data_IF_061175244780
#
_entry.id   IF_061175244780
#
_cell.length_a   1.000
_cell.length_b   1.000
_cell.length_c   1.000
_cell.angle_alpha   90.00
_cell.angle_beta   90.00
_cell.angle_gamma   90.00
#
_symmetry.space_group_name_H-M   'P 1'
#
loop_
_entity.id
_entity.type
_entity.pdbx_description
1 polymer ?
#
# COMPACT_ATOMS: atom_id res chain seq x y z
N UNK A 1 -19.61 0.16 44.31
CA UNK A 1 -18.18 -0.24 43.87
C UNK A 1 -18.02 -1.40 42.58
N UNK A 2 -18.80 -1.44 41.20
CA UNK A 2 -18.50 -0.81 40.56
C UNK A 2 -19.24 -0.91 39.29
N UNK A 3 -20.15 -0.12 38.50
CA UNK A 3 -21.12 -0.16 37.31
C UNK A 3 -20.25 -0.29 36.35
N UNK A 4 -18.20 0.11 36.69
CA UNK A 4 -17.63 0.45 35.10
C UNK A 4 -17.61 -0.86 34.54
N UNK A 5 -17.06 -2.13 35.41
CA UNK A 5 -16.85 -3.32 34.49
C UNK A 5 -17.95 -4.32 33.85
N UNK A 6 -19.09 -3.31 33.52
CA UNK A 6 -20.33 -3.69 32.27
C UNK A 6 -20.54 -2.73 30.88
N UNK A 7 -19.06 -2.10 31.17
CA UNK A 7 -19.05 -1.58 29.41
C UNK A 7 -18.59 -2.87 28.51
N UNK A 8 -19.03 -3.93 28.28
CA UNK A 8 -18.69 -5.11 27.44
C UNK A 8 -19.36 -4.23 26.41
N UNK A 9 -18.42 -3.94 25.64
CA UNK A 9 -18.19 -3.28 24.23
C UNK A 9 -19.07 -3.05 23.32
N UNK A 10 -19.90 -2.42 23.12
CA UNK A 10 -20.75 -2.52 22.38
C UNK A 10 -20.17 -2.09 21.02
N UNK A 11 -19.86 -2.83 19.86
CA UNK A 11 -19.50 -2.50 19.11
C UNK A 11 -20.67 -2.33 17.89
N UNK A 12 -20.51 -1.04 17.47
CA UNK A 12 -21.21 -0.27 16.67
C UNK A 12 -20.84 -0.97 15.03
N UNK A 13 -22.01 -1.28 14.28
CA UNK A 13 -22.00 -2.32 13.05
C UNK A 13 -21.28 -1.95 12.27
N UNK A 14 -20.71 -0.65 12.33
CA UNK A 14 -18.76 -1.04 11.68
C UNK A 14 -17.76 -2.15 11.88
N UNK A 15 -18.33 -3.06 13.06
CA UNK A 15 -17.54 -4.15 13.16
C UNK A 15 -17.14 -5.01 12.26
N UNK A 16 -16.84 -4.97 11.46
CA UNK A 16 -16.88 -6.29 10.02
C UNK A 16 -15.07 -6.29 10.23
N UNK A 17 -14.62 -7.44 11.35
CA UNK A 17 -13.24 -7.50 11.20
C UNK A 17 -12.82 -7.18 12.60
N UNK A 18 -13.82 -6.72 13.35
CA UNK A 18 -13.15 -5.89 14.64
C UNK A 18 -12.43 -7.07 16.05
N UNK A 19 -11.60 -6.76 16.43
CA UNK A 19 -10.71 -7.94 17.33
C UNK A 19 -9.71 -8.79 16.14
N UNK A 20 -9.55 -8.63 15.12
CA UNK A 20 -9.12 -9.60 14.01
C UNK A 20 -7.86 -9.12 14.27
N UNK A 21 -6.88 -10.25 14.08
CA UNK A 21 -5.72 -10.18 14.48
C UNK A 21 -4.24 -9.57 12.84
N UNK A 22 -3.49 -8.74 13.52
CA UNK A 22 -2.91 -7.75 12.51
C UNK A 22 -1.67 -9.01 12.40
N UNK A 23 -1.72 -9.15 10.66
CA UNK A 23 -0.79 -10.67 10.17
C UNK A 23 0.56 -9.84 10.23
N UNK A 24 0.89 -8.38 10.41
CA UNK A 24 2.11 -7.73 9.74
C UNK A 24 2.51 -7.26 11.09
N UNK A 25 1.83 -6.52 12.17
CA UNK A 25 2.25 -6.81 13.93
C UNK A 25 2.24 -7.28 15.44
N UNK A 26 1.49 -8.25 14.47
CA UNK A 26 1.61 -9.63 15.60
C UNK A 26 0.42 -9.20 16.84
N UNK A 27 1.12 -10.15 18.02
CA UNK A 27 1.08 -9.56 19.50
C UNK A 27 1.47 -7.46 19.44
N UNK A 28 1.93 -6.96 19.47
CA UNK A 28 1.97 -5.16 18.73
C UNK A 28 0.38 -4.59 18.81
N UNK A 29 -0.54 -5.45 17.77
CA UNK A 29 -1.22 -4.92 17.78
C UNK A 29 -2.94 -5.59 18.52
N UNK A 30 -3.57 -4.86 19.41
CA UNK A 30 -4.62 -5.65 20.29
C UNK A 30 -6.10 -5.83 19.58
N UNK A 31 -5.93 -5.84 18.38
CA UNK A 31 -6.79 -6.42 17.18
C UNK A 31 -7.16 -5.14 16.06
N UNK A 32 -7.93 -5.42 14.83
CA UNK A 32 -8.77 -4.58 14.44
C UNK A 32 -9.27 -3.78 14.79
N UNK A 33 -9.39 -2.15 14.81
CA UNK A 33 -10.68 -1.57 15.31
C UNK A 33 -10.31 -0.48 14.42
N UNK A 34 -11.43 -0.54 13.01
CA UNK A 34 -11.48 0.65 12.46
C UNK A 34 -12.35 1.59 13.53
N UNK A 35 -11.82 3.31 13.22
CA UNK A 35 -12.83 4.31 13.08
C UNK A 35 -13.74 4.73 12.33
N UNK A 36 -14.21 5.16 12.66
CA UNK A 36 -15.87 5.89 11.69
C UNK A 36 -15.17 7.04 10.15
N UNK A 37 -13.70 7.23 10.42
CA UNK A 37 -12.76 8.35 9.33
C UNK A 37 -11.87 7.80 9.15
N UNK A 38 -11.30 6.93 10.03
CA UNK A 38 -10.15 6.14 9.01
C UNK A 38 -10.27 5.14 8.31
N UNK A 39 -9.07 4.52 7.51
CA UNK A 39 -9.36 3.43 6.81
C UNK A 39 -8.38 2.10 7.00
N UNK A 40 -7.74 2.99 8.64
CA UNK A 40 -6.54 1.70 9.00
C UNK A 40 -7.14 2.21 10.42
N UNK A 41 -6.56 0.75 10.80
CA UNK A 41 -6.60 0.09 12.29
C UNK A 41 -6.12 1.47 13.12
N UNK A 42 -7.04 1.66 14.38
CA UNK A 42 -6.79 2.59 15.31
C UNK A 42 -5.44 2.26 16.24
N UNK A 43 -5.89 0.92 16.45
CA UNK A 43 -4.07 0.54 17.26
C UNK A 43 -2.57 0.13 16.65
N UNK A 44 -3.05 -0.39 15.08
CA UNK A 44 -1.43 -0.13 14.68
C UNK A 44 -0.82 0.10 13.49
N UNK A 45 -2.34 1.06 12.69
CA UNK A 45 -2.28 2.01 11.90
C UNK A 45 -1.94 0.95 10.70
N UNK A 46 -2.03 -0.42 10.68
CA UNK A 46 -2.38 -0.91 9.29
C UNK A 46 -3.62 -1.04 8.39
N UNK A 47 -3.49 -1.08 7.28
CA UNK A 47 -4.63 -1.46 6.72
C UNK A 47 -5.35 -2.54 6.60
N UNK A 48 -7.09 -2.50 6.57
CA UNK A 48 -7.66 -3.71 6.86
C UNK A 48 -7.15 -5.10 6.14
N UNK A 49 -6.58 -5.21 5.17
CA UNK A 49 -5.83 -6.36 4.43
C UNK A 49 -4.80 -6.89 4.89
N UNK A 50 -3.95 -5.82 6.47
CA UNK A 50 -3.37 -6.41 6.97
C UNK A 50 -4.14 -7.22 7.91
N UNK A 51 -4.78 -7.30 8.75
CA UNK A 51 -5.61 -8.31 9.34
C UNK A 51 -6.21 -9.39 9.00
N UNK A 52 -6.34 -10.07 9.99
CA UNK A 52 -7.24 -11.24 9.19
C UNK A 52 -8.36 -11.04 9.15
N UNK A 53 -9.18 -10.39 8.24
CA UNK A 53 -10.65 -9.84 8.32
C UNK A 53 -10.91 -10.56 7.13
N UNK A 54 -11.99 -11.10 6.67
CA UNK A 54 -13.14 -11.71 5.08
C UNK A 54 -13.14 -10.40 4.30
N UNK A 55 -12.77 -9.80 3.75
CA UNK A 55 -12.55 -8.38 2.44
C UNK A 55 -13.84 -9.24 1.89
N UNK A 56 -14.52 -8.10 1.84
CA UNK A 56 -16.09 -7.96 0.98
C UNK A 56 -16.15 -8.48 -0.32
N UNK A 57 -17.00 -8.17 -0.73
CA UNK A 57 -16.60 -8.60 -2.79
C UNK A 57 -17.12 -7.20 -3.28
N UNK A 58 -16.75 -6.32 -2.55
CA UNK A 58 -17.05 -4.96 -3.01
C UNK A 58 -16.33 -4.83 -4.39
N UNK A 59 -14.93 -5.37 -3.93
CA UNK A 59 -13.96 -4.89 -4.76
C UNK A 59 -14.05 -5.13 -6.31
N UNK A 60 -14.94 -6.12 -6.78
CA UNK A 60 -15.13 -5.64 -8.24
C UNK A 60 -15.85 -4.73 -8.63
N UNK A 61 -16.86 -4.09 -7.59
CA UNK A 61 -17.51 -3.27 -7.80
C UNK A 61 -16.23 -1.43 -8.41
N UNK A 62 -15.33 -1.79 -7.32
CA UNK A 62 -13.76 -1.00 -7.22
C UNK A 62 -13.52 -0.71 -8.44
N UNK A 63 -12.96 -1.74 -9.15
CA UNK A 63 -12.14 -2.50 -10.44
C UNK A 63 -13.55 -1.66 -11.60
N UNK A 64 -14.52 -2.03 -11.39
CA UNK A 64 -15.69 -1.54 -11.92
C UNK A 64 -15.75 0.32 -12.70
N UNK A 65 -15.80 0.88 -11.56
CA UNK A 65 -15.81 1.84 -11.20
C UNK A 65 -13.98 2.90 -11.70
N UNK A 66 -13.26 1.98 -11.81
CA UNK A 66 -11.47 2.19 -12.04
C UNK A 66 -12.28 2.54 -14.19
N UNK A 67 -12.59 1.22 -14.22
CA UNK A 67 -12.32 1.12 -15.48
C UNK A 67 -13.20 1.46 -16.38
N UNK A 68 -14.64 2.45 -15.89
CA UNK A 68 -15.81 3.56 -16.27
C UNK A 68 -14.63 4.38 -16.87
N UNK A 69 -15.51 4.95 -18.19
CA UNK A 69 -15.10 6.28 -18.67
C UNK A 69 -13.77 5.72 -19.40
N UNK A 70 -13.09 4.46 -19.90
CA UNK A 70 -11.91 4.37 -20.00
C UNK A 70 -12.24 3.44 -21.71
N UNK A 71 -10.92 3.18 -22.04
CA UNK A 71 -11.29 2.37 -23.27
C UNK A 71 -11.18 0.42 -22.29
N UNK A 72 -11.44 0.27 -21.70
CA UNK A 72 -11.33 -0.76 -21.16
C UNK A 72 -12.91 -1.47 -20.35
N UNK A 73 -13.76 -0.42 -20.84
CA UNK A 73 -15.52 -0.42 -20.87
C UNK A 73 -16.00 -2.08 -21.06
N UNK A 74 -15.02 -2.89 -22.02
CA UNK A 74 -15.52 -4.25 -21.79
C UNK A 74 -15.10 -4.98 -21.26
N UNK A 75 -14.38 -4.62 -20.13
CA UNK A 75 -14.04 -5.49 -18.98
C UNK A 75 -14.89 -5.22 -17.47
N UNK A 76 -15.87 -4.47 -18.30
CA UNK A 76 -17.62 -4.22 -17.09
C UNK A 76 -18.49 -4.88 -17.62
N UNK A 77 -19.01 -4.83 -16.49
CA UNK A 77 -20.95 -5.49 -16.94
C UNK A 77 -21.36 -4.30 -16.32
N UNK A 78 -22.09 -3.44 -17.20
CA UNK A 78 -23.39 -2.52 -16.36
C UNK A 78 -24.32 -3.49 -15.69
N UNK A 79 -24.59 -3.17 -14.36
CA UNK A 79 -25.89 -4.33 -14.21
C UNK A 79 -26.91 -2.81 -13.45
N UNK A 80 -28.59 -3.68 -14.13
CA UNK A 80 -29.89 -3.10 -14.81
C UNK A 80 -30.09 -2.45 -13.34
N UNK A 81 -29.60 -2.61 -11.84
CA UNK A 81 -30.16 -2.37 -10.88
C UNK A 81 -30.19 -0.73 -10.48
N UNK A 82 -29.07 -0.65 -10.33
CA UNK A 82 -28.10 0.37 -9.85
C UNK A 82 -26.63 1.25 -10.47
N UNK A 83 -26.93 0.65 -12.01
CA UNK A 83 -25.78 1.92 -12.40
C UNK A 83 -24.49 1.38 -12.46
N UNK A 84 -24.23 0.88 -11.59
CA UNK A 84 -22.92 0.91 -10.93
C UNK A 84 -22.43 0.09 -11.69
N UNK A 85 -20.98 0.39 -12.81
CA UNK A 85 -20.15 -0.84 -12.92
C UNK A 85 -19.57 -1.95 -12.12
N UNK A 86 -19.67 -3.18 -12.94
CA UNK A 86 -19.20 -4.16 -12.01
C UNK A 86 -18.30 -4.75 -12.77
N UNK A 87 -16.70 -4.94 -11.96
CA UNK A 87 -15.55 -5.57 -12.81
C UNK A 87 -15.89 -6.67 -13.38
N UNK A 88 -16.21 -7.42 -14.57
CA UNK A 88 -16.02 -8.66 -15.42
C UNK A 88 -15.13 -9.10 -15.47
N UNK A 89 -14.25 -9.70 -14.52
CA UNK A 89 -13.59 -10.45 -13.58
C UNK A 89 -13.50 -11.79 -15.00
N UNK A 90 -12.14 -12.40 -15.42
CA UNK A 90 -12.51 -13.83 -16.12
C UNK A 90 -12.09 -15.00 -14.97
N UNK A 91 -13.25 -15.73 -15.18
CA UNK A 91 -12.65 -16.95 -14.23
C UNK A 91 -12.54 -17.96 -15.27
N UNK A 92 -11.29 -18.84 -14.60
CA UNK A 92 -10.65 -20.20 -15.55
C UNK A 92 -11.24 -21.34 -14.48
N UNK A 93 -11.96 -22.47 -15.14
CA UNK A 93 -12.21 -23.54 -14.57
C UNK A 93 -11.23 -24.31 -15.57
N UNK A 94 -10.78 -25.38 -14.64
CA UNK A 94 -9.46 -26.37 -15.29
C UNK A 94 -10.18 -27.89 -14.82
N UNK A 95 -10.64 -28.51 -15.88
CA UNK A 95 -11.64 -29.91 -15.61
C UNK A 95 -10.00 -31.03 -16.31
N UNK A 96 -9.42 -31.69 -15.02
CA UNK A 96 -8.47 -32.58 -15.74
C UNK A 96 -9.42 -33.88 -15.37
N UNK A 97 -9.27 -34.65 -16.01
CA UNK A 97 -9.72 -36.34 -16.14
C UNK A 97 -8.63 -37.52 -14.83
N UNK A 98 -8.82 -37.45 -13.93
CA UNK A 98 -8.17 -38.23 -13.19
C UNK A 98 -8.33 -39.85 -13.68
N UNK A 99 -7.28 -40.41 -14.26
CA UNK A 99 -8.00 -42.05 -14.79
C UNK A 99 -7.43 -42.51 -13.23
N UNK A 100 -8.40 -43.14 -12.48
CA UNK A 100 -8.52 -43.82 -11.07
C UNK A 100 -9.07 -44.98 -11.92
N UNK A 101 -8.48 -46.59 -11.73
CA UNK A 101 -8.25 -47.66 -12.34
C UNK A 101 -9.60 -48.50 -12.55
N UNK A 102 -10.63 -47.85 -11.92
CA UNK A 102 -12.21 -48.11 -12.79
C UNK A 102 -12.97 -47.01 -12.53
N UNK A 103 -12.76 -46.25 -12.10
CA UNK A 103 -14.04 -45.03 -12.42
C UNK A 103 -12.71 -43.76 -12.97
N UNK A 104 -13.17 -42.75 -13.84
CA UNK A 104 -12.90 -41.18 -14.48
C UNK A 104 -13.50 -40.37 -13.35
N UNK A 105 -12.69 -40.27 -12.48
CA UNK A 105 -13.11 -38.92 -11.35
C UNK A 105 -12.41 -37.87 -11.71
N UNK A 106 -13.51 -36.51 -12.21
CA UNK A 106 -13.35 -35.66 -12.66
C UNK A 106 -13.12 -34.31 -11.53
N UNK A 107 -11.66 -33.81 -11.59
CA UNK A 107 -11.00 -32.66 -10.75
C UNK A 107 -11.12 -31.34 -11.42
N UNK A 108 -12.05 -30.74 -10.68
CA UNK A 108 -12.19 -29.17 -10.95
C UNK A 108 -11.76 -28.33 -10.86
N UNK A 109 -10.51 -27.56 -10.84
CA UNK A 109 -9.38 -26.80 -10.27
C UNK A 109 -10.53 -25.29 -10.92
N UNK A 110 -10.86 -24.36 -9.76
CA UNK A 110 -11.31 -22.99 -10.51
C UNK A 110 -10.75 -21.62 -10.01
N UNK A 111 -10.30 -21.30 -11.11
CA UNK A 111 -9.14 -20.04 -10.58
C UNK A 111 -9.99 -18.90 -10.70
N UNK A 112 -10.08 -18.26 -9.46
CA UNK A 112 -10.66 -16.33 -9.25
C UNK A 112 -10.64 -15.87 -10.45
N UNK A 113 -9.24 -15.58 -11.27
CA UNK A 113 -9.03 -14.83 -11.76
C UNK A 113 -8.66 -15.04 -13.02
N UNK A 114 -8.30 -15.01 -13.87
CA UNK A 114 -7.43 -15.01 -14.62
C UNK A 114 -7.45 -14.20 -15.82
N UNK A 115 -6.33 -13.66 -16.46
CA UNK A 115 -5.79 -12.87 -17.02
C UNK A 115 -6.95 -13.08 -18.99
N UNK A 116 -7.25 -11.71 -19.31
CA UNK A 116 -8.08 -11.83 -20.62
C UNK A 116 -7.14 -12.12 -21.41
N UNK A 117 -7.41 -13.45 -21.66
CA UNK A 117 -6.83 -14.02 -23.00
C UNK A 117 -7.52 -14.67 -24.30
N UNK A 118 -7.45 -14.68 -25.02
CA UNK A 118 -7.83 -15.32 -26.54
C UNK A 118 -8.31 -16.63 -26.10
N UNK A 119 -6.98 -17.29 -25.76
CA UNK A 119 -6.90 -18.83 -25.27
C UNK A 119 -6.55 -19.09 -23.75
N UNK A 120 -6.99 -20.06 -23.34
CA UNK A 120 -7.30 -20.83 -22.19
C UNK A 120 -5.67 -21.50 -22.19
N UNK A 121 -5.50 -22.16 -22.82
CA UNK A 121 -4.34 -22.86 -22.73
C UNK A 121 -2.90 -21.59 -22.43
N UNK A 122 -3.11 -20.09 -22.55
CA UNK A 122 -2.15 -18.93 -22.35
C UNK A 122 -2.64 -19.29 -21.39
N UNK A 123 -3.70 -18.72 -20.51
CA UNK A 123 -3.95 -18.55 -19.49
C UNK A 123 -3.39 -19.54 -18.20
N UNK A 124 -3.63 -21.01 -18.56
CA UNK A 124 -3.24 -22.00 -17.74
C UNK A 124 -1.11 -21.91 -17.63
N UNK A 125 -0.92 -21.26 -18.48
CA UNK A 125 0.68 -21.28 -18.86
C UNK A 125 0.63 -20.15 -17.81
N UNK A 126 0.13 -19.18 -17.98
CA UNK A 126 0.45 -18.19 -17.67
C UNK A 126 0.31 -18.29 -15.79
N UNK A 127 -0.64 -19.04 -15.36
CA UNK A 127 -1.19 -19.19 -14.29
C UNK A 127 0.15 -20.43 -13.13
N UNK A 128 0.79 -21.05 -14.53
CA UNK A 128 1.70 -21.84 -13.90
C UNK A 128 3.21 -21.52 -13.70
N UNK A 129 3.43 -20.32 -13.70
CA UNK A 129 4.36 -18.91 -14.08
C UNK A 129 4.77 -18.42 -12.43
N UNK A 130 3.24 -18.52 -11.99
CA UNK A 130 3.00 -17.75 -11.12
C UNK A 130 3.33 -18.54 -9.89
N UNK A 131 3.98 -18.36 -8.27
CA UNK A 131 4.30 -18.90 -7.27
C UNK A 131 2.94 -19.67 -6.87
N UNK A 132 3.10 -20.49 -6.33
CA UNK A 132 1.56 -21.51 -5.70
C UNK A 132 0.57 -20.53 -4.92
N UNK A 133 1.52 -20.07 -3.70
CA UNK A 133 0.63 -19.22 -2.84
C UNK A 133 0.11 -18.09 -3.76
N UNK A 134 0.44 -17.57 -4.40
CA UNK A 134 -0.02 -16.13 -5.55
C UNK A 134 -1.13 -16.71 -6.64
N UNK A 135 -1.34 -17.89 -6.76
CA UNK A 135 -2.68 -18.73 -7.78
C UNK A 135 -4.09 -18.56 -7.07
N UNK A 136 -4.77 -17.56 -7.73
CA UNK A 136 -6.05 -17.26 -7.13
C UNK A 136 -6.99 -18.48 -7.77
N UNK A 137 -6.39 -19.42 -6.63
CA UNK A 137 -7.38 -21.32 -7.09
C UNK A 137 -8.45 -20.74 -6.05
N UNK A 138 -10.07 -20.88 -6.14
CA UNK A 138 -10.88 -21.14 -4.92
C UNK A 138 -10.88 -21.52 -3.44
N UNK A 139 -10.89 -21.30 -2.68
CA UNK A 139 -10.35 -21.18 -1.62
C UNK A 139 -9.13 -21.52 -0.72
N UNK A 140 -8.31 -20.86 -1.69
CA UNK A 140 -6.66 -20.92 -1.52
C UNK A 140 -6.33 -19.55 -0.44
N UNK A 141 -4.87 -19.39 -0.27
CA UNK A 141 -3.89 -18.90 0.13
C UNK A 141 -4.27 -17.51 -0.83
N UNK A 142 -3.67 -18.45 -2.30
CA UNK A 142 -3.67 -17.42 -3.69
C UNK A 142 -4.78 -16.48 -3.62
N UNK A 143 -6.08 -17.11 -3.39
CA UNK A 143 -7.24 -16.43 -3.96
C UNK A 143 -7.41 -15.24 -2.55
N UNK A 144 -6.96 -15.51 -1.20
CA UNK A 144 -6.98 -14.86 -0.06
C UNK A 144 -5.91 -13.24 -0.66
N UNK A 145 -4.66 -13.85 -1.04
CA UNK A 145 -3.52 -13.08 -1.02
C UNK A 145 -4.16 -12.04 -2.37
N UNK A 146 -5.26 -12.17 -3.44
CA UNK A 146 -5.58 -12.01 -4.53
C UNK A 146 -6.31 -10.87 -4.15
N UNK A 147 -7.27 -11.25 -3.01
CA UNK A 147 -8.25 -9.52 -2.38
C UNK A 147 -7.29 -8.87 -1.52
N UNK A 148 -6.54 -9.11 -1.06
CA UNK A 148 -5.58 -8.23 -0.22
C UNK A 148 -4.90 -7.47 -0.99
N UNK A 149 -4.25 -7.90 -2.40
CA UNK A 149 -3.88 -6.93 -3.47
C UNK A 149 -4.73 -6.54 -3.94
N UNK A 150 -6.39 -6.93 -4.17
CA UNK A 150 -7.08 -5.48 -4.59
C UNK A 150 -7.33 -4.05 -3.82
N UNK A 151 -8.10 -4.37 -2.25
CA UNK A 151 -7.95 -3.80 -1.52
C UNK A 151 -6.81 -3.22 -1.19
N UNK A 152 -5.77 -3.03 -1.42
CA UNK A 152 -4.21 -2.28 -1.09
C UNK A 152 -3.88 -2.04 -2.48
N UNK A 153 -3.46 -2.47 -3.83
CA UNK A 153 -3.55 -2.14 -4.47
C UNK A 153 -4.23 -0.55 -5.41
N UNK A 154 -5.81 -0.90 -5.11
CA UNK A 154 -7.14 -0.15 -5.77
C UNK A 154 -8.01 0.01 -4.88
N UNK A 155 -7.17 0.95 -3.76
CA UNK A 155 -8.48 1.98 -2.36
C UNK A 155 -9.74 2.46 -2.87
N UNK A 156 -10.39 2.18 -2.13
CA UNK A 156 -11.49 3.16 -2.93
C UNK A 156 -11.93 4.59 -3.27
N UNK A 157 -11.12 5.16 -1.93
CA UNK A 157 -10.69 6.24 -1.59
C UNK A 157 -10.17 6.78 -2.04
N UNK A 158 -9.05 6.13 -2.84
CA UNK A 158 -8.25 7.14 -4.08
C UNK A 158 -8.79 7.17 -5.87
N UNK A 159 -9.88 7.02 -6.01
CA UNK A 159 -10.54 7.19 -7.11
C UNK A 159 -12.10 7.66 -6.68
N UNK A 160 -12.55 7.26 -5.49
CA UNK A 160 -14.32 7.74 -5.17
C UNK A 160 -14.18 8.95 -4.27
N UNK A 161 -14.32 9.83 -4.28
CA UNK A 161 -14.77 11.40 -3.34
C UNK A 161 -15.86 10.80 -2.48
N UNK A 162 -16.45 10.19 -2.76
CA UNK A 162 -17.85 9.85 -1.78
C UNK A 162 -17.40 8.49 -0.96
N UNK A 163 -15.88 7.99 -0.93
CA UNK A 163 -15.58 7.17 -0.19
C UNK A 163 -14.22 7.65 0.99
N UNK A 164 -14.00 9.07 0.67
CA UNK A 164 -13.26 10.00 1.53
C UNK A 164 -14.27 10.59 2.76
N UNK A 165 -13.62 11.05 3.94
CA UNK A 165 -13.75 11.91 4.64
C UNK A 165 -13.53 13.51 4.55
N UNK A 166 -15.12 13.79 4.64
CA UNK A 166 -15.48 15.25 4.39
C UNK A 166 -14.24 16.50 3.23
N UNK A 167 -14.28 15.80 2.26
CA UNK A 167 -13.86 16.79 1.25
C UNK A 167 -15.05 18.03 1.12
N UNK A 168 -14.12 19.05 0.78
CA UNK A 168 -14.96 20.29 0.32
C UNK A 168 -15.16 19.97 -1.44
N UNK A 169 -16.55 20.81 -1.53
CA UNK A 169 -16.58 21.01 -2.83
C UNK A 169 -15.38 21.19 -4.33
N UNK A 170 -14.48 22.18 -3.36
CA UNK A 170 -13.33 22.14 -4.47
C UNK A 170 -12.36 20.88 -4.53
N UNK A 171 -11.95 19.68 -3.48
CA UNK A 171 -11.20 19.37 -3.28
C UNK A 171 -12.44 17.53 -4.10
N UNK A 172 -13.37 17.87 -3.69
CA UNK A 172 -14.28 16.73 -4.77
C UNK A 172 -14.12 16.84 -5.86
N UNK A 173 -13.73 18.32 -6.72
CA UNK A 173 -13.31 18.53 -8.14
C UNK A 173 -11.93 18.33 -8.38
N UNK A 174 -11.44 18.62 -7.64
CA UNK A 174 -9.94 18.14 -7.93
C UNK A 174 -9.61 16.78 -7.63
N UNK A 175 -10.23 15.94 -7.30
CA UNK A 175 -10.00 14.69 -6.81
C UNK A 175 -10.73 14.25 -8.31
N UNK A 176 -11.95 14.77 -8.25
CA UNK A 176 -12.07 14.05 -10.06
C UNK A 176 -11.35 14.17 -11.37
N UNK A 177 -10.81 15.57 -11.25
CA UNK A 177 -10.10 15.73 -12.24
C UNK A 177 -8.90 15.15 -12.41
N UNK A 178 -8.02 14.81 -10.81
CA UNK A 178 -7.23 13.69 -10.40
C UNK A 178 -7.41 12.41 -10.99
N UNK A 179 -8.58 11.66 -10.95
CA UNK A 179 -9.06 10.17 -11.66
C UNK A 179 -9.13 10.21 -12.76
N UNK A 180 -9.74 11.23 -13.48
CA UNK A 180 -9.87 11.80 -14.96
C UNK A 180 -8.46 11.07 -15.58
N UNK A 181 -7.58 12.24 -15.12
CA UNK A 181 -6.02 12.36 -15.66
C UNK A 181 -5.47 11.18 -15.90
N UNK A 182 -5.70 10.00 -14.36
CA UNK A 182 -4.37 9.15 -14.74
C UNK A 182 -5.06 8.02 -15.26
N UNK A 183 -6.18 8.00 -15.41
CA UNK A 183 -7.13 7.13 -15.95
C UNK A 183 -6.75 7.05 -17.96
N UNK A 184 -6.88 8.33 -18.10
CA UNK A 184 -6.51 8.80 -19.58
C UNK A 184 -5.26 8.52 -20.01
N UNK A 185 -4.19 8.69 -18.78
CA UNK A 185 -3.18 8.85 -19.27
C UNK A 185 -2.22 7.87 -18.72
N UNK A 186 -2.10 7.28 -17.34
CA UNK A 186 -1.50 6.24 -16.48
C UNK A 186 -1.85 5.07 -16.63
N UNK A 187 -3.26 4.73 -16.44
CA UNK A 187 -3.84 3.40 -16.31
C UNK A 187 -3.83 2.71 -17.85
N UNK A 188 -2.96 1.67 -16.97
CA UNK A 188 -3.71 0.65 -18.17
C UNK A 188 -3.94 -1.10 -17.64
N UNK A 189 -4.13 -1.91 -18.28
CA UNK A 189 -4.24 -3.56 -17.99
C UNK A 189 -3.12 -3.87 -19.18
N UNK A 190 -2.27 -5.36 -18.61
CA UNK A 190 -1.10 -6.02 -18.78
C UNK A 190 -1.86 -6.59 -20.11
N UNK A 191 -1.23 -7.13 -21.37
CA UNK A 191 -1.70 -7.64 -22.46
C UNK A 191 -0.68 -9.22 -22.22
N UNK A 192 -1.54 -10.22 -21.76
CA UNK A 192 -0.70 -11.42 -21.85
C UNK A 192 -0.61 -12.33 -23.12
N UNK A 193 0.78 -12.24 -24.05
CA UNK A 193 0.82 -12.83 -25.17
C UNK A 193 1.72 -13.87 -25.38
N UNK A 194 2.70 -14.26 -26.26
CA UNK A 194 3.70 -15.09 -26.79
C UNK A 194 4.44 -14.12 -27.22
N UNK A 195 5.86 -14.09 -26.83
CA UNK A 195 6.44 -13.16 -27.80
C UNK A 195 6.73 -13.02 -29.60
N UNK A 196 6.61 -14.14 -29.66
CA UNK A 196 6.45 -14.82 -30.97
C UNK A 196 5.12 -13.76 -31.54
N UNK A 197 4.24 -14.14 -31.33
CA UNK A 197 3.11 -12.83 -31.51
C UNK A 197 3.32 -11.49 -32.18
N UNK A 198 4.16 -11.17 -31.12
CA UNK A 198 3.83 -9.64 -31.06
C UNK A 198 5.12 -8.93 -32.71
N UNK A 199 6.23 -10.11 -32.74
CA UNK A 199 6.45 -9.56 -34.00
C UNK A 199 5.70 -10.18 -35.16
N UNK A 200 4.96 -11.21 -35.34
CA UNK A 200 4.10 -11.10 -36.12
C UNK A 200 3.00 -10.48 -36.69
N UNK A 201 2.81 -8.85 -35.64
CA UNK A 201 2.09 -8.01 -35.77
C UNK A 201 2.08 -6.78 -36.59
N UNK A 202 4.11 -6.79 -36.35
CA UNK A 202 4.29 -5.39 -37.03
C UNK A 202 4.68 -4.11 -36.34
N UNK A 203 5.07 -3.37 -36.28
CA UNK A 203 5.17 -1.52 -35.34
C UNK A 203 3.39 -1.24 -36.22
N UNK A 204 2.58 -1.84 -37.12
CA UNK A 204 2.00 -0.14 -37.36
C UNK A 204 0.52 -1.40 -37.60
N UNK A 205 -0.07 -1.68 -36.89
CA UNK A 205 -1.34 -2.24 -37.35
C UNK A 205 -2.31 -1.55 -35.89
N UNK A 206 -2.59 -0.73 -35.66
CA UNK A 206 -3.72 -0.13 -34.78
C UNK A 206 -4.96 0.33 -36.26
N UNK A 207 -5.91 -0.34 -35.80
CA UNK A 207 -7.46 -0.46 -36.58
C UNK A 207 -8.15 0.73 -36.16
N UNK A 208 -7.78 1.31 -37.46
CA UNK A 208 -8.81 2.66 -37.56
C UNK A 208 -9.83 2.07 -38.25
N UNK A 209 -10.75 2.33 -38.85
CA UNK A 209 -12.07 1.76 -38.87
C UNK A 209 -12.68 3.11 -39.93
N UNK A 210 -12.12 3.07 -41.57
CA UNK A 210 -12.86 3.90 -42.31
C UNK A 210 -11.94 4.12 -43.74
N UNK A 211 -12.62 3.65 -44.57
CA UNK A 211 -12.18 4.28 -46.22
C UNK A 211 -11.44 3.46 -46.56
N UNK A 212 -11.65 3.64 -47.61
CA UNK A 212 -12.04 3.17 -49.25
C UNK A 212 -10.57 2.50 -49.95
N UNK A 213 -11.64 1.68 -51.24
CA UNK A 213 -10.79 0.64 -52.28
C UNK A 213 -9.54 1.94 -53.18
N UNK A 214 -8.53 0.72 -53.61
CA UNK A 214 -7.82 1.39 -54.43
C UNK A 214 -7.38 -0.06 -55.16
N UNK A 215 -7.00 -0.26 -56.15
CA UNK A 215 -6.42 -1.46 -56.66
C UNK A 215 -5.43 -0.69 -57.62
N UNK A 216 -4.06 -1.22 -57.57
CA UNK A 216 -3.33 -1.97 -58.80
C UNK A 216 -2.16 -2.66 -58.45
N UNK A 217 -2.25 -3.86 -59.11
CA UNK A 217 -0.86 -4.43 -60.11
C UNK A 217 0.56 -4.68 -59.56
N UNK A 218 0.37 -5.67 -59.89
CA UNK A 218 2.16 -6.98 -59.83
C UNK A 218 3.70 -6.33 -60.52
N UNK A 219 4.56 -6.67 -59.86
CA UNK A 219 5.39 -7.56 -60.18
C UNK A 219 6.53 -7.20 -59.56
N UNK A 220 8.01 -8.50 -59.08
CA UNK A 220 8.65 -8.23 -59.02
C UNK A 220 9.50 -8.94 -57.64
N UNK A 221 9.91 -10.18 -58.28
CA UNK A 221 10.57 -11.38 -57.24
C UNK A 221 12.02 -10.75 -57.74
N UNK A 222 12.82 -11.17 -56.27
CA UNK A 222 13.85 -11.27 -55.86
C UNK A 222 14.80 -12.04 -55.27
N UNK A 223 15.08 -13.20 -54.75
CA UNK A 223 15.60 -14.06 -53.67
C UNK A 223 16.65 -13.11 -53.54
N UNK A 224 16.44 -13.15 -52.01
CA UNK A 224 18.44 -12.71 -51.39
C UNK A 224 18.25 -13.48 -50.12
N UNK A 225 19.23 -13.95 -50.34
CA UNK A 225 19.80 -15.19 -49.50
C UNK A 225 20.86 -14.72 -48.63
N UNK A 226 19.82 -14.67 -47.73
CA UNK A 226 20.61 -14.12 -46.11
C UNK A 226 19.88 -14.14 -45.21
N UNK A 227 19.46 -15.62 -45.08
CA UNK A 227 18.83 -16.03 -43.15
C UNK A 227 20.34 -16.36 -42.22
N UNK A 228 20.58 -15.16 -41.94
CA UNK A 228 21.01 -14.97 -40.71
C UNK A 228 19.98 -14.98 -39.90
N UNK A 229 19.43 -16.58 -38.70
CA UNK A 229 18.86 -16.78 -37.84
C UNK A 229 19.56 -15.51 -36.54
N UNK A 230 19.10 -14.26 -37.00
CA UNK A 230 18.56 -13.12 -36.07
C UNK A 230 17.56 -13.43 -34.98
N UNK A 231 18.33 -14.78 -33.84
CA UNK A 231 17.37 -15.24 -33.27
C UNK A 231 17.12 -13.84 -32.09
N UNK A 232 15.70 -13.60 -32.26
CA UNK A 232 15.15 -12.03 -31.72
C UNK A 232 15.33 -12.76 -30.09
N UNK A 233 16.35 -12.07 -29.30
CA UNK A 233 16.74 -12.87 -27.67
C UNK A 233 15.29 -11.27 -27.20
N UNK A 234 14.21 -11.76 -26.87
CA UNK A 234 13.58 -11.51 -25.52
C UNK A 234 14.17 -11.40 -24.56
N UNK A 235 13.90 -10.35 -23.96
CA UNK A 235 14.58 -10.29 -22.57
C UNK A 235 13.43 -8.92 -21.75
N UNK A 236 13.25 -10.10 -20.50
CA UNK A 236 12.19 -9.32 -19.45
C UNK A 236 12.94 -7.58 -19.08
N UNK A 237 12.02 -6.75 -19.39
CA UNK A 237 12.32 -5.04 -19.02
C UNK A 237 12.79 -5.19 -17.03
N UNK A 238 12.17 -5.81 -16.33
CA UNK A 238 12.59 -6.15 -15.23
C UNK A 238 13.80 -6.45 -14.43
N UNK A 239 13.99 -7.81 -15.07
CA UNK A 239 15.07 -8.52 -14.34
C UNK A 239 15.93 -8.65 -15.21
N UNK A 240 15.96 -8.43 -16.67
CA UNK A 240 16.67 -8.28 -17.82
C UNK A 240 17.17 -9.85 -17.93
N UNK A 241 16.91 -10.84 -17.44
CA UNK A 241 16.97 -11.89 -18.06
C UNK A 241 16.12 -13.05 -19.50
N UNK A 242 16.70 -13.42 -20.29
CA UNK A 242 15.71 -13.78 -21.42
C UNK A 242 14.85 -14.60 -21.08
N UNK A 243 13.82 -14.23 -21.90
CA UNK A 243 12.25 -15.05 -22.31
C UNK A 243 12.28 -15.44 -23.28
N UNK A 244 11.84 -17.20 -22.87
CA UNK A 244 11.38 -18.24 -23.97
C UNK A 244 10.58 -17.36 -25.20
N UNK A 245 10.77 -18.07 -26.30
CA UNK A 245 9.30 -17.50 -27.18
C UNK A 245 8.28 -18.52 -27.09
N UNK A 246 8.43 -19.56 -26.44
CA UNK A 246 7.04 -20.13 -26.09
C UNK A 246 6.39 -20.15 -24.36
N UNK A 247 7.09 -19.32 -23.73
CA UNK A 247 6.73 -18.98 -22.43
C UNK A 247 5.41 -17.32 -22.85
N UNK A 248 4.46 -17.47 -21.86
CA UNK A 248 3.58 -16.34 -21.59
C UNK A 248 4.57 -14.97 -21.32
N UNK A 249 4.57 -14.07 -21.85
CA UNK A 249 4.90 -12.50 -21.48
C UNK A 249 4.20 -11.48 -21.34
N UNK A 250 3.96 -10.77 -20.49
CA UNK A 250 3.50 -9.78 -20.27
C UNK A 250 3.72 -8.14 -20.90
N UNK A 251 2.54 -7.43 -21.94
CA UNK A 251 3.03 -6.50 -22.62
C UNK A 251 2.32 -5.57 -21.87
N UNK A 252 2.75 -4.13 -21.78
CA UNK A 252 2.18 -2.74 -20.91
C UNK A 252 2.02 -1.61 -22.75
N UNK A 253 0.74 -1.69 -22.85
CA UNK A 253 0.76 -0.54 -24.16
C UNK A 253 1.30 0.67 -23.73
N UNK A 254 0.96 1.10 -22.43
CA UNK A 254 1.81 2.53 -22.31
C UNK A 254 3.00 2.73 -22.36
N UNK A 255 4.08 1.43 -22.21
CA UNK A 255 5.37 1.02 -22.17
C UNK A 255 6.34 0.89 -23.28
N UNK A 256 5.25 1.18 -24.59
CA UNK A 256 5.49 0.50 -25.60
C UNK A 256 5.66 -1.28 -25.47
N UNK A 257 5.09 -2.12 -26.75
CA UNK A 257 5.18 -3.16 -26.99
C UNK A 257 6.79 -3.66 -27.40
N UNK A 258 7.55 -2.62 -27.16
CA UNK A 258 9.29 -3.45 -27.32
C UNK A 258 9.47 -3.57 -25.47
N UNK A 259 9.11 -3.71 -24.76
CA UNK A 259 8.91 -3.61 -23.36
C UNK A 259 7.84 -5.44 -23.01
N UNK A 260 8.42 -6.17 -22.24
CA UNK A 260 7.81 -6.81 -21.83
C UNK A 260 8.46 -7.92 -20.26
N UNK A 261 7.75 -8.32 -19.69
CA UNK A 261 7.89 -8.86 -18.41
C UNK A 261 7.58 -10.73 -18.76
N UNK A 262 8.20 -10.79 -17.67
CA UNK A 262 8.23 -12.53 -17.17
C UNK A 262 7.17 -12.02 -16.05
N UNK A 263 5.47 -13.22 -16.46
CA UNK A 263 4.54 -13.14 -15.45
C UNK A 263 4.74 -12.67 -13.80
N UNK A 264 5.81 -13.08 -13.41
CA UNK A 264 6.22 -12.87 -11.95
C UNK A 264 7.01 -11.76 -11.80
N UNK A 265 7.31 -10.76 -13.04
CA UNK A 265 8.35 -9.37 -13.11
C UNK A 265 7.44 -8.35 -13.36
N UNK A 266 5.97 -8.76 -13.87
CA UNK A 266 5.36 -7.65 -13.95
C UNK A 266 4.30 -7.16 -12.22
N UNK A 267 5.48 -6.53 -11.65
CA UNK A 267 5.20 -6.00 -9.99
C UNK A 267 5.53 -4.35 -10.18
N UNK A 268 4.52 -3.76 -9.03
CA UNK A 268 4.60 -2.47 -8.75
C UNK A 268 6.33 -2.07 -8.18
N UNK A 269 7.06 -0.90 -8.96
CA UNK A 269 8.59 -0.50 -8.58
C UNK A 269 8.25 -0.39 -6.84
N UNK A 270 7.18 -0.27 -6.36
CA UNK A 270 7.52 0.54 -5.01
C UNK A 270 7.24 -0.82 -4.50
N UNK A 271 6.40 -1.51 -4.13
CA UNK A 271 6.17 -2.56 -3.06
C UNK A 271 6.69 -3.45 -3.76
N UNK A 272 6.99 -4.15 -5.18
CA UNK A 272 7.53 -4.93 -5.46
C UNK A 272 6.96 -6.27 -5.36
N UNK A 273 5.15 -6.52 -5.11
CA UNK A 273 4.16 -6.96 -5.44
C UNK A 273 3.26 -6.85 -6.99
N UNK A 274 2.89 -8.77 -7.05
CA UNK A 274 2.16 -8.82 -8.44
C UNK A 274 1.28 -7.36 -9.01
N UNK A 275 0.85 -7.16 -9.86
CA UNK A 275 -0.16 -5.97 -9.91
C UNK A 275 -1.24 -6.70 -10.62
N UNK A 276 -2.36 -6.37 -9.64
CA UNK A 276 -3.12 -6.94 -9.32
C UNK A 276 -4.19 -6.96 -10.74
N UNK A 277 -4.58 -8.37 -11.21
CA UNK A 277 -5.59 -8.35 -12.26
C UNK A 277 -4.96 -7.82 -13.84
N UNK A 278 -3.51 -7.73 -13.61
CA UNK A 278 -2.91 -6.84 -14.69
C UNK A 278 -3.25 -5.43 -14.52
N UNK A 279 -3.43 -4.95 -13.97
CA UNK A 279 -4.18 -3.14 -13.30
C UNK A 279 -2.90 -2.49 -12.93
N UNK A 280 -2.40 -1.93 -13.91
CA UNK A 280 -0.86 -0.94 -13.78
C UNK A 280 -1.02 0.65 -14.29
N UNK A 281 -0.19 1.12 -13.43
CA UNK A 281 0.13 2.41 -13.81
C UNK A 281 1.26 3.16 -14.23
N UNK A 282 1.45 3.46 -15.19
CA UNK A 282 2.67 3.47 -15.76
C UNK A 282 3.11 4.90 -16.01
N UNK A 283 4.51 5.60 -15.43
CA UNK A 283 5.12 6.89 -14.65
C UNK A 283 6.28 6.54 -15.01
N UNK A 284 6.93 7.83 -15.92
CA UNK A 284 8.62 7.67 -15.78
C UNK A 284 9.30 6.34 -16.12
N UNK A 285 9.03 5.64 -16.96
CA UNK A 285 9.69 4.21 -17.45
C UNK A 285 9.46 2.90 -16.13
N UNK A 286 8.64 3.45 -15.32
CA UNK A 286 8.20 2.31 -14.62
C UNK A 286 6.88 1.67 -13.99
N UNK A 287 6.64 0.91 -13.65
CA UNK A 287 5.17 0.02 -13.50
C UNK A 287 4.74 0.26 -11.81
N UNK A 288 3.54 0.98 -11.66
CA UNK A 288 2.99 1.07 -10.09
C UNK A 288 1.62 0.31 -10.15
N UNK A 289 1.18 0.29 -8.68
CA UNK A 289 0.12 -0.14 -8.74
C UNK A 289 -1.16 1.23 -8.81
N UNK A 290 -1.99 1.30 -8.85
CA UNK A 290 -3.01 2.38 -7.92
C UNK A 290 -2.13 3.48 -6.98
N UNK A 291 -2.32 2.83 -5.48
CA UNK A 291 -1.89 3.19 -4.50
C UNK A 291 -0.18 3.99 -4.83
N UNK A 292 0.39 3.33 -5.28
CA UNK A 292 2.05 4.13 -5.04
C UNK A 292 1.84 5.08 -6.03
N UNK A 293 1.15 4.67 -7.49
CA UNK A 293 1.08 5.92 -8.34
C UNK A 293 0.19 7.11 -7.80
N UNK A 294 -0.62 6.91 -6.86
CA UNK A 294 -1.37 7.77 -6.53
C UNK A 294 -0.22 8.66 -5.16
N UNK A 295 0.39 8.01 -4.29
CA UNK A 295 1.20 9.12 -3.65
C UNK A 295 2.16 9.34 -3.98
N UNK A 296 2.79 8.97 -5.86
CA UNK A 296 3.61 9.78 -6.33
C UNK A 296 3.01 11.07 -6.33
N UNK A 297 1.63 11.31 -6.65
CA UNK A 297 1.01 12.43 -7.30
C UNK A 297 0.71 13.62 -6.35
N UNK A 298 -0.18 12.94 -4.67
CA UNK A 298 -0.48 13.33 -4.11
C UNK A 298 0.11 12.51 -2.35
N UNK A 299 0.47 13.92 -1.57
CA UNK A 299 0.42 12.94 -0.42
C UNK A 299 -0.80 12.21 0.38
N UNK A 300 -0.40 11.17 1.28
CA UNK A 300 -0.98 10.69 1.60
C UNK A 300 -1.54 10.86 2.95
N UNK A 301 -2.78 10.65 4.15
CA UNK A 301 -2.89 11.15 5.84
C UNK A 301 -2.22 9.90 6.11
N UNK A 302 -1.15 9.58 7.16
CA UNK A 302 -0.87 8.77 7.78
C UNK A 302 -1.92 8.16 9.15
N UNK A 303 -3.16 9.71 9.38
CA UNK A 303 -4.54 9.42 10.27
C UNK A 303 -5.13 8.69 9.41
N UNK A 304 -5.96 9.04 8.58
CA UNK A 304 -7.16 8.56 8.01
C UNK A 304 -6.33 7.64 6.89
N UNK A 305 -5.81 7.39 5.77
CA UNK A 305 -5.09 6.63 5.15
C UNK A 305 -5.79 6.81 3.66
N UNK A 306 -6.13 8.59 3.46
CA UNK A 306 -6.98 9.39 2.21
C UNK A 306 -5.63 10.11 1.90
N UNK A 307 -5.81 10.33 0.40
CA UNK A 307 -4.51 11.17 -0.30
C UNK A 307 -5.21 12.77 0.32
N UNK A 308 -4.59 13.47 -0.11
CA UNK A 308 -4.30 15.22 1.00
C UNK A 308 -4.78 15.82 -0.32
N UNK A 309 -5.71 16.31 -1.07
CA UNK A 309 -6.13 17.57 -1.48
C UNK A 309 -5.86 18.76 -1.35
N UNK A 310 -6.37 19.02 0.25
CA UNK A 310 -5.98 20.09 0.39
C UNK A 310 -4.89 20.64 0.33
N UNK A 311 -4.24 22.04 -0.21
CA UNK A 311 -2.86 22.76 -0.33
C UNK A 311 -2.39 23.08 1.08
N UNK A 312 -2.93 22.87 2.40
CA UNK A 312 -2.90 22.94 3.48
C UNK A 312 -2.99 21.16 4.20
N UNK A 313 -2.12 20.79 4.67
CA UNK A 313 -1.35 19.83 5.60
C UNK A 313 -0.40 20.03 6.32
N UNK A 314 -0.18 19.05 7.32
CA UNK A 314 1.25 19.04 8.37
C UNK A 314 1.67 17.56 8.01
N UNK A 315 3.75 18.21 8.45
CA UNK A 315 4.14 17.27 8.08
C UNK A 315 4.68 16.92 9.78
N UNK A 316 5.09 15.25 10.21
CA UNK A 316 5.38 15.39 11.38
C UNK A 316 5.94 13.81 11.52
N UNK A 317 6.67 13.57 12.04
CA UNK A 317 6.82 11.73 12.57
C UNK A 317 7.42 11.41 10.86
N UNK A 318 7.92 12.28 10.25
CA UNK A 318 8.32 11.66 8.48
C UNK A 318 6.68 11.47 7.56
N UNK A 319 5.83 11.67 7.78
CA UNK A 319 4.49 11.31 7.60
C UNK A 319 3.65 12.80 7.66
N UNK A 320 2.84 12.48 6.54
CA UNK A 320 1.70 13.77 5.85
C UNK A 320 0.91 13.71 6.64
N UNK A 321 -0.39 14.63 7.34
CA UNK A 321 -1.25 14.64 7.97
C UNK A 321 -1.99 15.30 7.45
N UNK A 322 -3.80 15.14 6.86
CA UNK A 322 -4.63 16.39 7.29
C UNK A 322 -4.38 17.34 8.55
N UNK A 323 -4.87 18.43 8.59
CA UNK A 323 -4.50 19.67 9.99
C UNK A 323 -5.12 18.84 11.07
N UNK A 324 -6.41 18.15 10.80
CA UNK A 324 -7.30 17.77 11.58
C UNK A 324 -7.31 16.33 12.19
N UNK A 325 -6.13 15.54 11.55
CA UNK A 325 -5.30 14.10 11.86
C UNK A 325 -4.36 14.40 12.56
N UNK A 326 -3.82 15.31 12.81
CA UNK A 326 -2.43 15.46 13.58
C UNK A 326 -2.82 16.21 15.00
N UNK A 327 -3.59 15.29 15.70
CA UNK A 327 -3.85 15.80 17.59
C UNK A 327 -3.57 15.22 18.90
N UNK A 328 -3.32 15.90 19.17
CA UNK A 328 -2.73 15.24 20.56
C UNK A 328 -3.83 14.06 20.98
N UNK A 329 -3.38 13.00 21.85
CA UNK A 329 -3.88 12.26 22.06
C UNK A 329 -4.77 12.00 23.96
N UNK A 330 -4.69 13.48 24.37
CA UNK A 330 -5.36 13.46 25.79
C UNK A 330 -6.27 14.49 25.53
N UNK A 331 -6.28 15.19 24.25
CA UNK A 331 -7.02 16.21 24.32
C UNK A 331 -7.93 16.90 22.95
N UNK A 332 -7.28 15.65 21.80
CA UNK A 332 -7.82 15.89 20.93
C UNK A 332 -7.62 17.44 20.15
N UNK A 333 -6.78 18.43 20.79
CA UNK A 333 -6.69 19.63 20.07
C UNK A 333 -5.60 19.21 18.70
N UNK A 334 -5.95 20.01 17.84
CA UNK A 334 -4.99 19.56 16.38
C UNK A 334 -3.38 20.11 16.75
N UNK A 335 -2.39 19.53 16.25
CA UNK A 335 -1.33 20.05 16.76
C UNK A 335 -0.39 20.34 15.47
N UNK A 336 -0.82 20.70 14.63
CA UNK A 336 -0.39 21.56 13.35
C UNK A 336 0.04 22.65 13.68
N UNK A 337 1.16 23.14 13.61
CA UNK A 337 2.03 24.08 13.98
C UNK A 337 2.17 24.18 15.45
N UNK A 338 2.22 23.09 16.34
CA UNK A 338 2.06 23.58 17.32
C UNK A 338 3.20 22.48 18.21
N UNK A 339 4.03 22.86 19.52
CA UNK A 339 5.05 21.87 20.02
C UNK A 339 4.53 20.33 20.42
N UNK A 340 4.86 19.43 20.53
CA UNK A 340 4.05 18.19 20.41
C UNK A 340 5.07 17.66 21.25
N UNK A 341 5.62 15.83 22.03
CA UNK A 341 6.35 15.25 22.25
C UNK A 341 5.33 13.86 22.20
N UNK A 342 6.58 12.93 21.82
CA UNK A 342 5.78 11.52 21.32
C UNK A 342 5.45 11.34 22.46
N UNK A 343 4.98 10.45 23.11
CA UNK A 343 4.56 9.33 24.07
C UNK A 343 4.19 8.37 24.19
N UNK A 344 5.25 7.23 24.28
CA UNK A 344 4.34 5.77 23.61
C UNK A 344 3.23 5.95 22.27
N UNK A 345 4.73 6.48 21.27
CA UNK A 345 4.28 6.55 20.05
C UNK A 345 2.78 7.43 19.43
N UNK A 346 2.82 8.36 20.59
CA UNK A 346 1.19 8.86 20.58
C UNK A 346 1.79 10.54 20.64
N UNK A 347 1.21 11.16 19.47
CA UNK A 347 1.52 12.50 19.95
C UNK A 347 0.94 13.39 21.33
N UNK A 348 1.46 14.16 21.95
CA UNK A 348 0.57 14.78 23.10
C UNK A 348 1.16 16.22 22.81
N UNK A 349 0.00 17.32 23.21
CA UNK A 349 0.79 18.61 23.39
C UNK A 349 1.40 19.01 24.66
N UNK A 350 2.17 19.98 24.20
CA UNK A 350 3.15 20.66 25.64
C UNK A 350 2.39 20.48 26.70
N UNK A 351 1.21 21.59 27.35
CA UNK A 351 -0.21 21.55 27.95
C UNK A 351 0.06 19.81 28.57
N UNK A 352 -0.64 18.77 28.11
CA UNK A 352 -0.79 17.69 28.53
C UNK A 352 0.49 16.91 28.57
N UNK A 353 1.31 17.42 28.39
CA UNK A 353 2.79 16.53 28.06
C UNK A 353 3.30 17.08 29.79
N UNK A 354 2.79 17.95 30.23
CA UNK A 354 3.66 18.89 31.40
C UNK A 354 3.09 18.03 32.51
N UNK A 355 1.05 18.42 32.61
CA UNK A 355 0.67 18.03 32.88
C UNK A 355 0.61 16.51 33.66
N UNK A 356 0.57 15.35 32.65
CA UNK A 356 0.28 14.28 32.70
C UNK A 356 1.87 13.42 32.75
N UNK A 357 2.55 13.69 31.53
CA UNK A 357 3.91 12.94 30.98
C UNK A 357 4.89 13.35 31.27
N UNK A 358 5.08 14.48 31.99
CA UNK A 358 6.77 15.09 32.31
C UNK A 358 7.47 14.24 32.63
N UNK A 359 8.46 14.41 32.45
CA UNK A 359 9.80 13.85 32.53
C UNK A 359 10.10 14.65 34.15
N UNK A 360 10.03 14.54 35.71
CA UNK A 360 10.56 15.35 36.47
C UNK A 360 12.14 14.87 36.71
N UNK A 361 12.66 16.05 37.13
CA UNK A 361 13.74 16.56 37.30
C UNK A 361 14.02 15.40 38.72
N UNK A 362 15.60 14.44 38.89
CA UNK A 362 15.62 13.88 40.59
C UNK A 362 16.38 15.06 41.30
N UNK A 363 17.01 16.47 40.80
CA UNK A 363 17.27 17.13 41.64
C UNK A 363 16.10 17.94 42.00
N UNK A 364 15.64 18.62 41.71
CA UNK A 364 14.56 19.58 42.06
C UNK A 364 13.04 19.34 42.48
N UNK A 365 12.82 18.25 41.74
CA UNK A 365 11.84 17.23 41.54
C UNK A 365 10.59 17.97 40.94
N UNK A 366 10.41 19.37 40.16
CA UNK A 366 10.19 19.91 39.05
C UNK A 366 9.84 19.00 38.00
N UNK A 367 8.75 19.32 37.07
CA UNK A 367 8.89 18.95 35.45
C UNK A 367 10.08 19.90 34.59
N UNK A 368 10.28 19.01 33.86
CA UNK A 368 11.36 19.67 32.89
C UNK A 368 11.23 19.40 31.60
N UNK A 369 10.72 20.74 31.03
CA UNK A 369 10.31 21.08 29.87
C UNK A 369 10.41 20.29 28.53
N UNK A 370 9.83 20.49 27.98
CA UNK A 370 10.27 18.65 26.74
C UNK A 370 11.09 19.97 25.67
N UNK A 371 11.06 20.94 25.76
CA UNK A 371 11.93 22.09 24.48
C UNK A 371 13.73 21.91 25.32
N UNK A 372 13.58 21.82 26.49
CA UNK A 372 14.88 22.05 27.23
C UNK A 372 16.11 20.99 26.92
N UNK A 373 17.03 20.93 26.80
CA UNK A 373 18.19 19.97 27.03
C UNK A 373 18.02 19.44 28.79
N UNK A 374 17.96 18.12 28.69
CA UNK A 374 18.49 17.59 29.95
C UNK A 374 19.49 16.97 29.98
N UNK A 375 19.79 16.85 31.47
CA UNK A 375 21.04 15.45 31.26
C UNK A 375 20.16 14.07 31.67
N UNK A 376 20.40 13.24 31.01
CA UNK A 376 19.67 11.82 31.44
C UNK A 376 21.06 10.60 31.64
N UNK A 377 20.44 9.67 32.63
CA UNK A 377 21.24 8.68 33.29
C UNK A 377 20.48 7.54 34.05
N UNK A 378 20.42 6.49 32.99
CA UNK A 378 19.51 5.56 33.48
C UNK A 378 18.51 6.07 33.37
N UNK A 379 16.91 5.92 34.05
CA UNK A 379 15.85 6.34 34.25
C UNK A 379 15.67 7.66 34.72
N UNK A 380 16.94 8.45 35.13
CA UNK A 380 17.26 9.52 36.08
C UNK A 380 17.36 10.16 35.17
N UNK A 381 16.22 12.19 35.21
CA UNK A 381 16.78 12.68 34.60
C UNK A 381 17.20 14.40 35.83
N UNK A 382 17.36 14.99 35.06
CA UNK A 382 18.10 16.17 36.27
C UNK A 382 18.08 17.61 34.44
N UNK A 383 17.74 18.82 35.22
CA UNK A 383 17.66 20.10 34.26
C UNK A 383 19.22 19.90 34.11
N UNK A 384 19.57 20.46 33.16
CA UNK A 384 20.95 20.90 32.38
C UNK A 384 21.37 22.33 32.95
N UNK A 385 21.17 22.55 34.16
CA UNK A 385 21.25 23.50 35.17
C UNK A 385 22.67 23.39 36.17
N UNK A 386 23.19 24.44 36.61
CA UNK A 386 23.93 24.63 37.26
C UNK A 386 23.44 24.25 38.78
N UNK A 387 22.08 24.27 38.79
CA UNK A 387 21.14 24.01 40.18
C UNK A 387 20.86 22.74 40.54
N UNK A 388 21.00 21.93 39.18
CA UNK A 388 20.46 20.38 38.96
C UNK A 388 20.93 18.80 39.16
N UNK A 389 21.98 19.57 38.02
CA UNK A 389 23.13 18.15 37.96
C UNK A 389 24.39 18.88 38.43
N UNK A 390 24.00 18.70 39.66
CA UNK A 390 25.66 18.96 40.81
C UNK A 390 25.74 17.30 41.83
N UNK A 391 27.59 17.79 42.17
CA UNK A 391 27.54 16.36 42.61
C UNK A 391 26.76 16.56 44.08
N UNK A 392 26.48 15.57 44.68
CA UNK A 392 25.65 15.41 46.16
C UNK A 392 26.36 15.71 46.89
N UNK A 393 27.78 15.44 47.30
CA UNK A 393 28.44 15.61 48.35
C UNK A 393 28.98 17.41 48.54
N UNK A 394 29.48 17.60 47.37
CA UNK A 394 30.17 19.41 47.12
C UNK A 394 29.43 20.13 46.74
N UNK A 395 28.41 20.06 46.13
CA UNK A 395 27.65 20.44 44.90
C UNK A 395 28.43 21.24 43.89
N UNK A 396 29.08 20.60 43.55
CA UNK A 396 30.36 20.97 42.33
C UNK A 396 29.43 21.12 40.77
N UNK A 397 28.98 21.48 39.80
CA UNK A 397 28.46 21.37 39.07
C UNK A 397 29.23 20.29 37.99
N UNK A 398 28.09 19.29 37.57
CA UNK A 398 28.77 18.03 36.64
C UNK A 398 28.16 18.00 35.62
N UNK A 399 27.59 18.88 34.62
CA UNK A 399 27.26 19.65 33.59
C UNK A 399 28.82 19.59 32.58
N UNK A 400 28.62 18.74 31.73
CA UNK A 400 29.93 18.15 30.86
C UNK A 400 31.43 17.68 31.63
N UNK A 401 30.89 17.08 32.78
CA UNK A 401 32.42 16.64 33.31
C UNK A 401 31.71 15.02 34.07
N UNK A 402 33.28 14.73 34.13
CA UNK A 402 32.96 13.05 34.43
C UNK A 402 32.42 13.32 36.22
N UNK A 403 31.50 12.20 35.85
CA UNK A 403 30.55 11.97 37.58
C UNK A 403 30.24 10.61 37.55
N UNK A 404 29.83 10.11 38.86
CA UNK A 404 29.58 8.86 39.54
C UNK A 404 28.59 8.52 39.78
N UNK A 405 27.84 7.88 39.31
CA UNK A 405 26.16 7.34 39.82
C UNK A 405 25.63 6.48 40.88
N UNK A 406 25.17 6.34 41.46
CA UNK A 406 25.03 5.67 42.82
C UNK A 406 23.17 6.11 43.23
N UNK A 407 22.32 5.05 42.59
CA UNK A 407 20.49 4.64 42.96
C UNK A 407 19.94 6.85 43.06
N UNK A 408 20.48 7.39 41.95
CA UNK A 408 19.78 8.73 42.00
C UNK A 408 20.21 9.89 42.53
N UNK A 409 21.89 9.33 43.03
CA UNK A 409 22.66 10.38 43.66
C UNK A 409 23.85 10.26 42.50
N UNK A 410 24.38 11.46 42.12
CA UNK A 410 25.62 11.74 41.41
C UNK A 410 27.19 12.44 42.15
N UNK A 411 27.95 12.14 42.08
CA UNK A 411 29.01 12.53 42.58
C UNK A 411 30.08 13.17 41.85
N UNK A 412 31.01 13.80 42.09
CA UNK A 412 32.16 14.37 41.22
C UNK A 412 33.62 13.61 41.09
N UNK A 413 33.81 12.62 42.03
CA UNK A 413 34.90 11.86 42.17
C UNK A 413 34.66 10.55 42.98
N UNK A 414 35.41 10.06 43.64
CA UNK A 414 35.41 8.62 44.70
C UNK A 414 35.52 9.03 45.84
N UNK A 415 36.38 10.45 46.38
CA UNK A 415 36.37 10.77 47.72
C UNK A 415 35.06 11.46 47.68
N UNK A 416 34.17 12.32 46.91
CA UNK A 416 32.98 12.50 47.85
C UNK A 416 31.84 11.80 47.41
N UNK A 417 32.00 10.34 46.34
CA UNK A 417 31.03 9.38 47.11
C UNK A 417 31.34 8.93 48.83
N UNK A 418 32.68 8.34 48.58
CA UNK A 418 33.05 7.52 50.08
C UNK A 418 32.42 8.49 50.92
N UNK A 419 32.59 9.93 50.96
CA UNK A 419 31.92 10.75 52.04
C UNK A 419 30.75 11.10 52.67
N UNK A 420 29.71 10.22 51.54
CA UNK A 420 28.66 10.15 51.62
C UNK A 420 27.52 8.79 51.38
N UNK A 421 28.66 7.79 51.45
CA UNK A 421 28.73 6.19 51.86
C UNK A 421 28.76 5.69 53.52
#
# INVERSE_FOLDING_TARGET
MDLEAKVKKMGLGHEQGFGAPCLKCKEKCEGFELHFWRKICRNCKCGQEEHDVLLSNEEDRKVGKLFEDTKYTTLIAKLKSDGIPMYKRNVMILTNPVAAKKNISINTVTYEWAPPVQNQALARQYMQMLPKEKQPVAGSEGAQYRKKQLAKQLPAHDQDPSKCHELSPKEVKEMEQFVKKYKSEALGVGDVKLPREMNAQGPNRMCIPGGDRSTTSAVGAMEDKSAEHKTTQYSCYCCKLSMKEGDPAIYAERAGYDKLWHPACFVCSTCHELLVDMIYFWKNDKLYCGRHYCDSEKPRCAGCDELIFSNEYTQAENQNWHLKHFCCFDCDNILAGEIYVMVNDKPVCKPCYVKNHAVVCQGCHNAIDPEVQRVTYNNFSWHASTECFLCSCCSKCLIGQKFMPVEGMVFCSVECKKMMS
#
